data_IF_745081973685
#
_entry.id   IF_745081973685
#
_cell.length_a   1.000
_cell.length_b   1.000
_cell.length_c   1.000
_cell.angle_alpha   90.00
_cell.angle_beta   90.00
_cell.angle_gamma   90.00
#
_symmetry.space_group_name_H-M   'P 1'
#
loop_
_entity.id
_entity.type
_entity.pdbx_description
1 polymer ?
#
# COMPACT_ATOMS: atom_id res chain seq x y z
N UNK A 1 9.99 8.04 -26.91
CA UNK A 1 10.44 8.26 -25.85
C UNK A 1 9.23 7.74 -24.72
N UNK A 2 8.09 7.04 -24.16
CA UNK A 2 7.04 6.94 -23.10
C UNK A 2 8.16 7.49 -21.66
N UNK A 3 7.84 8.68 -21.59
CA UNK A 3 8.17 8.76 -19.96
C UNK A 3 6.98 7.98 -18.79
N UNK A 4 8.00 6.82 -18.22
CA UNK A 4 7.41 6.16 -17.27
C UNK A 4 6.64 7.04 -16.28
N UNK A 5 5.12 6.89 -16.37
CA UNK A 5 3.93 7.45 -15.55
C UNK A 5 4.19 6.69 -14.10
N UNK A 6 4.46 7.51 -13.07
CA UNK A 6 4.01 7.37 -11.79
C UNK A 6 2.85 6.78 -11.28
N UNK A 7 1.57 7.03 -12.03
CA UNK A 7 0.46 7.38 -12.16
C UNK A 7 0.05 5.43 -12.33
N UNK A 8 0.30 5.61 -13.46
CA UNK A 8 0.33 4.11 -14.06
C UNK A 8 1.16 3.16 -13.47
N UNK A 9 2.06 3.08 -13.40
CA UNK A 9 3.32 2.33 -13.23
C UNK A 9 3.62 1.84 -11.80
N UNK A 10 3.11 2.80 -10.85
CA UNK A 10 3.37 2.99 -9.24
C UNK A 10 1.76 3.32 -8.84
N UNK A 11 1.50 3.47 -8.84
CA UNK A 11 -0.06 4.31 -7.91
C UNK A 11 -1.25 2.85 -8.35
N UNK A 12 -1.20 2.71 -9.67
CA UNK A 12 -2.21 1.97 -10.02
C UNK A 12 -1.86 0.44 -10.87
N UNK A 13 -0.67 0.51 -10.22
CA UNK A 13 0.28 -0.96 -10.72
C UNK A 13 0.69 -1.27 -9.47
N UNK A 14 1.74 -0.79 -9.07
CA UNK A 14 2.92 -1.78 -7.75
C UNK A 14 1.87 -1.51 -6.64
N UNK A 15 1.75 -0.24 -6.49
CA UNK A 15 0.88 -0.10 -4.96
C UNK A 15 -0.33 -0.80 -5.07
N UNK A 16 -1.22 -0.50 -6.15
CA UNK A 16 -2.88 -1.15 -6.05
C UNK A 16 -2.30 -2.49 -5.59
N UNK A 17 -1.56 -3.25 -6.31
CA UNK A 17 -1.42 -4.61 -6.19
C UNK A 17 -0.81 -4.72 -5.07
N UNK A 18 0.12 -4.50 -4.44
CA UNK A 18 0.28 -4.24 -2.98
C UNK A 18 -0.48 -4.36 -1.87
N UNK A 19 -1.58 -3.03 -2.25
CA UNK A 19 -2.13 -2.72 -1.26
C UNK A 19 -3.28 -4.03 -0.85
N UNK A 20 -3.61 -4.96 -2.25
CA UNK A 20 -4.70 -5.68 -2.65
C UNK A 20 -4.21 -7.16 -2.08
N UNK A 21 -2.62 -7.27 -1.93
CA UNK A 21 -2.15 -8.26 -0.97
C UNK A 21 -1.82 -8.19 0.51
N UNK A 22 -2.05 -7.35 0.88
CA UNK A 22 -1.97 -7.05 2.23
C UNK A 22 -3.52 -7.13 3.03
N UNK A 23 -4.69 -6.75 2.22
CA UNK A 23 -5.80 -6.62 2.37
C UNK A 23 -6.02 -8.47 1.90
N UNK A 24 -5.66 -9.08 1.56
CA UNK A 24 -6.24 -10.30 1.75
C UNK A 24 -5.52 -11.31 2.30
N UNK A 25 -3.83 -11.16 3.23
CA UNK A 25 -3.05 -11.06 3.73
C UNK A 25 -4.09 -11.31 5.16
N UNK A 26 -4.55 -9.88 5.23
CA UNK A 26 -5.63 -9.34 6.69
C UNK A 26 -6.96 -10.46 6.91
N UNK A 27 -7.50 -10.74 5.23
CA UNK A 27 -8.31 -11.64 5.71
C UNK A 27 -7.98 -13.33 5.94
N UNK A 28 -6.98 -13.64 5.72
CA UNK A 28 -6.58 -14.74 5.69
C UNK A 28 -6.24 -14.90 7.09
N UNK A 29 -5.54 -13.89 8.09
CA UNK A 29 -5.01 -14.01 8.79
C UNK A 29 -6.02 -13.53 10.01
N UNK A 30 -7.13 -13.36 9.96
CA UNK A 30 -8.27 -12.62 10.56
C UNK A 30 -9.48 -13.36 9.66
N UNK A 31 -10.29 -14.20 9.86
CA UNK A 31 -11.14 -14.89 8.98
C UNK A 31 -12.46 -13.96 9.18
N UNK A 32 -12.72 -13.22 10.66
CA UNK A 32 -13.58 -13.10 11.58
C UNK A 32 -14.09 -11.40 10.51
N UNK A 33 -12.94 -10.96 9.73
CA UNK A 33 -12.80 -9.66 9.00
C UNK A 33 -12.87 -8.73 9.60
N UNK A 34 -12.53 -8.85 11.22
CA UNK A 34 -12.31 -7.48 12.47
C UNK A 34 -11.05 -6.89 11.62
N UNK A 35 -10.07 -7.43 11.31
CA UNK A 35 -8.85 -6.74 10.86
C UNK A 35 -9.05 -5.75 10.15
N UNK A 36 -9.96 -6.16 8.78
CA UNK A 36 -9.94 -5.09 7.68
C UNK A 36 -11.43 -4.17 8.21
N UNK A 37 -12.41 -4.21 9.07
CA UNK A 37 -13.15 -3.92 9.64
C UNK A 37 -12.80 -2.38 10.27
N UNK A 38 -11.23 -2.67 10.61
CA UNK A 38 -10.56 -2.29 12.12
C UNK A 38 -9.68 -0.98 10.45
N UNK A 39 -9.29 -1.44 9.73
CA UNK A 39 -8.46 -0.54 8.59
C UNK A 39 -9.22 0.31 8.19
N UNK A 40 -10.55 -0.07 7.63
CA UNK A 40 -11.10 0.48 7.06
C UNK A 40 -11.86 1.90 8.22
N UNK A 41 -12.44 1.57 9.45
CA UNK A 41 -12.25 2.34 10.49
C UNK A 41 -11.41 3.39 10.64
N UNK A 42 -10.34 2.86 10.93
CA UNK A 42 -8.05 3.64 10.88
C UNK A 42 -8.80 5.09 9.71
N UNK A 43 -9.00 4.15 8.20
CA UNK A 43 -9.07 5.19 6.91
C UNK A 43 -9.95 6.78 7.34
N UNK A 44 -11.29 6.00 7.46
CA UNK A 44 -12.29 7.11 7.99
C UNK A 44 -11.89 7.83 9.08
N UNK A 45 -11.36 7.32 10.00
CA UNK A 45 -10.71 8.78 11.47
C UNK A 45 -9.58 9.62 10.50
N UNK A 46 -8.96 9.71 9.34
CA UNK A 46 -8.04 10.58 8.58
C UNK A 46 -8.92 11.82 8.27
N UNK A 47 -7.88 13.09 8.72
CA UNK A 47 -8.67 14.39 8.64
C UNK A 47 -8.66 14.90 7.23
N UNK A 48 -9.06 15.27 6.71
CA UNK A 48 -8.81 15.72 5.47
C UNK A 48 -7.47 16.96 5.61
N UNK A 49 -5.92 17.06 5.05
CA UNK A 49 -5.24 17.56 4.70
C UNK A 49 -4.60 18.65 3.22
N UNK A 50 -3.87 19.10 3.61
CA UNK A 50 -3.10 20.23 2.58
C UNK A 50 -4.13 20.77 1.55
N UNK A 51 -5.28 21.48 1.87
CA UNK A 51 -6.35 22.13 1.04
C UNK A 51 -6.98 21.19 -0.43
N UNK A 52 -7.23 19.99 0.51
CA UNK A 52 -7.46 19.18 -0.07
C UNK A 52 -6.95 18.02 -1.17
N UNK A 53 -5.46 18.46 -0.68
CA UNK A 53 -4.63 16.77 -1.31
C UNK A 53 -4.84 15.81 -0.90
N UNK A 54 -5.30 15.66 0.73
CA UNK A 54 -5.68 14.26 1.64
C UNK A 54 -7.68 15.01 1.64
N UNK A 55 -8.18 14.49 0.61
CA UNK A 55 -9.69 13.75 1.03
C UNK A 55 -10.13 13.05 1.42
N UNK A 56 -11.16 13.19 2.37
CA UNK A 56 -11.96 12.40 3.48
C UNK A 56 -11.99 10.75 3.24
N UNK A 57 -11.66 10.11 3.62
CA UNK A 57 -11.61 8.03 2.90
C UNK A 57 -13.49 8.31 3.28
N UNK A 58 -14.29 8.08 2.71
CA UNK A 58 -15.69 8.03 2.81
C UNK A 58 -16.30 6.66 2.56
N UNK A 59 -15.56 6.00 1.76
CA UNK A 59 -16.16 4.51 1.39
C UNK A 59 -15.05 3.21 1.99
N UNK A 60 -15.14 2.37 2.42
CA UNK A 60 -14.49 1.11 2.26
C UNK A 60 -13.07 0.81 1.70
N UNK A 61 -12.06 1.20 1.88
CA UNK A 61 -10.88 1.32 0.81
C UNK A 61 -10.50 -0.19 0.45
N UNK A 62 -10.50 -1.29 1.90
CA UNK A 62 -10.55 -2.47 1.37
C UNK A 62 -11.06 -2.78 0.25
N UNK A 63 -12.37 -2.76 -0.42
CA UNK A 63 -12.88 -3.03 -1.27
C UNK A 63 -12.50 -2.27 -2.69
N UNK A 64 -11.63 -1.60 -2.39
CA UNK A 64 -10.96 -0.72 -4.09
C UNK A 64 -11.54 -0.55 -4.48
N UNK A 65 -12.80 -0.09 -4.87
CA UNK A 65 -14.11 0.67 -5.50
C UNK A 65 -13.78 2.03 -5.66
N UNK A 66 -13.62 2.04 -7.60
CA UNK A 66 -14.10 3.81 -7.89
C UNK A 66 -13.00 4.62 -7.00
N UNK A 67 -11.91 4.15 -6.87
CA UNK A 67 -10.58 5.11 -6.35
C UNK A 67 -9.79 5.04 -7.65
N UNK A 68 -9.36 6.25 -7.82
CA UNK A 68 -9.03 7.16 -8.65
C UNK A 68 -7.49 6.66 -8.37
N UNK A 69 -6.96 6.92 -9.46
CA UNK A 69 -5.40 7.25 -9.01
C UNK A 69 -4.57 7.72 -7.76
N UNK A 70 -4.67 8.82 -7.83
CA UNK A 70 -4.26 10.09 -6.82
C UNK A 70 -4.97 9.58 -5.00
N UNK A 71 -6.01 8.58 -5.17
CA UNK A 71 -6.60 8.13 -4.16
C UNK A 71 -5.94 6.89 -3.85
N UNK A 72 -5.22 6.24 -4.26
CA UNK A 72 -3.90 5.33 -4.35
C UNK A 72 -2.90 6.07 -3.78
N UNK A 73 -1.99 7.35 -3.77
CA UNK A 73 -1.32 8.01 -3.60
C UNK A 73 -1.38 8.26 -2.00
N UNK A 74 -2.61 8.64 -2.33
CA UNK A 74 -3.11 9.42 -0.91
C UNK A 74 -3.40 7.81 0.21
N UNK A 75 -3.77 6.62 -0.47
CA UNK A 75 -3.47 5.62 0.97
C UNK A 75 -1.97 5.42 0.77
N UNK A 76 -1.11 5.17 0.17
CA UNK A 76 0.21 4.65 0.99
C UNK A 76 0.49 5.67 1.55
N UNK A 77 0.35 7.42 1.38
CA UNK A 77 1.00 8.14 2.40
C UNK A 77 0.38 8.12 3.87
N UNK A 78 -1.04 7.44 4.34
CA UNK A 78 -1.56 7.51 5.30
C UNK A 78 -1.58 5.72 5.79
N UNK A 79 -1.39 4.63 5.25
CA UNK A 79 -1.33 3.34 5.60
C UNK A 79 -1.11 2.84 6.45
N UNK A 80 0.55 2.97 7.06
CA UNK A 80 1.10 3.06 8.46
C UNK A 80 0.40 3.38 9.38
N UNK A 81 0.09 3.93 9.87
CA UNK A 81 -1.19 4.17 11.06
C UNK A 81 -2.28 3.64 10.59
N UNK A 82 -2.88 2.92 10.09
CA UNK A 82 -3.94 2.23 9.78
C UNK A 82 -3.91 0.64 9.86
N UNK A 83 -2.81 0.54 9.55
CA UNK A 83 -2.36 -1.28 9.31
C UNK A 83 -1.60 -1.47 10.93
N UNK A 84 -1.22 -1.19 10.97
CA UNK A 84 -0.17 -1.34 12.52
C UNK A 84 -1.19 -1.60 13.43
N UNK A 85 -0.14 -2.93 13.64
CA UNK A 85 -0.85 -4.37 14.56
C UNK A 85 -2.00 -5.08 14.29
N UNK A 86 -2.35 -4.62 13.12
CA UNK A 86 -3.57 -5.61 12.69
C UNK A 86 -3.01 -7.10 11.90
N UNK A 87 -1.71 -7.11 12.03
CA UNK A 87 -1.38 -8.44 11.85
C UNK A 87 -0.40 -8.33 13.50
N UNK A 88 -0.23 -10.36 13.49
CA UNK A 88 0.81 -10.46 14.35
C UNK A 88 2.30 -10.76 13.84
N UNK A 89 2.70 -10.54 14.87
CA UNK A 89 4.25 -11.17 15.00
C UNK A 89 5.02 -12.29 13.93
N UNK A 90 5.57 -12.08 13.50
CA UNK A 90 6.84 -11.21 12.90
C UNK A 90 6.14 -10.60 11.77
N UNK A 91 4.88 -10.92 11.20
CA UNK A 91 4.22 -10.03 9.89
C UNK A 91 3.79 -8.70 10.02
N UNK A 92 3.44 -8.25 11.40
CA UNK A 92 3.16 -6.77 11.61
C UNK A 92 4.58 -5.69 11.32
N UNK A 93 6.01 -6.65 11.93
CA UNK A 93 6.58 -5.91 11.70
C UNK A 93 7.45 -5.62 10.26
N UNK A 94 7.40 -6.74 9.87
CA UNK A 94 7.85 -7.15 8.22
C UNK A 94 6.98 -5.95 7.12
N UNK A 95 5.87 -5.58 7.51
CA UNK A 95 4.92 -5.11 6.89
C UNK A 95 4.98 -3.30 6.83
N UNK A 96 5.21 -3.16 8.46
CA UNK A 96 5.82 -1.31 8.55
C UNK A 96 6.62 -1.38 7.88
N UNK A 97 7.92 -2.12 8.06
CA UNK A 97 9.19 -2.01 6.74
C UNK A 97 8.94 -1.86 5.47
N UNK A 98 8.26 -2.39 5.33
CA UNK A 98 7.74 -2.59 3.82
C UNK A 98 6.98 -1.54 3.34
N UNK A 99 5.88 -0.82 4.24
CA UNK A 99 5.41 0.09 3.77
C UNK A 99 6.28 1.32 4.13
N UNK A 100 7.38 1.75 5.12
CA UNK A 100 8.03 2.05 5.39
C UNK A 100 9.24 2.68 3.93
N UNK A 101 9.30 1.34 2.96
CA UNK A 101 10.50 1.24 2.38
C UNK A 101 9.00 1.84 1.12
N UNK A 102 8.12 1.72 0.70
CA UNK A 102 7.20 2.22 -0.28
C UNK A 102 7.23 3.32 -0.22
N UNK A 103 7.31 4.40 1.23
CA UNK A 103 6.81 5.69 1.11
C UNK A 103 7.78 5.95 0.93
N UNK A 104 9.05 5.89 1.38
CA UNK A 104 10.35 6.69 0.68
C UNK A 104 10.78 6.77 -0.54
N UNK A 105 10.18 5.60 -1.13
CA UNK A 105 10.92 5.17 -2.72
C UNK A 105 9.52 6.45 -3.40
N UNK A 106 7.93 6.25 -3.02
CA UNK A 106 7.15 7.50 -3.32
C UNK A 106 7.86 8.91 -3.24
N UNK A 107 8.33 8.87 -2.24
CA UNK A 107 8.69 10.26 -1.49
C UNK A 107 10.13 10.71 -2.35
N UNK A 108 11.17 9.83 -2.88
CA UNK A 108 11.99 10.09 -3.63
C UNK A 108 11.22 10.27 -5.52
N UNK A 109 10.42 9.44 -5.79
CA UNK A 109 9.64 9.69 -7.09
C UNK A 109 8.92 10.87 -7.51
N UNK A 110 8.60 11.78 -6.07
CA UNK A 110 7.52 12.74 -6.16
C UNK A 110 9.04 13.93 -6.19
N UNK A 111 9.80 14.37 -5.60
CA UNK A 111 10.51 14.96 -5.56
C UNK A 111 10.45 15.87 -6.95
N UNK A 112 10.10 17.28 -7.32
CA UNK A 112 10.29 17.87 -8.39
C UNK A 112 11.83 18.31 -8.81
N UNK A 113 12.66 18.19 -7.90
CA UNK A 113 14.11 18.45 -8.25
C UNK A 113 14.58 17.59 -7.85
N UNK A 114 16.22 17.15 -8.15
CA UNK A 114 16.69 15.78 -7.96
C UNK A 114 18.46 16.48 -8.05
N UNK A 115 19.34 15.84 -6.66
CA UNK A 115 20.74 16.53 -6.64
C UNK A 115 20.97 14.34 -7.22
N UNK A 116 22.20 14.34 -7.43
CA UNK A 116 23.38 13.82 -7.64
C UNK A 116 22.94 12.73 -6.25
N UNK A 117 22.93 13.11 -5.04
CA UNK A 117 23.19 12.14 -4.31
C UNK A 117 21.52 11.73 -4.23
N UNK A 118 20.61 12.47 -4.66
CA UNK A 118 18.83 11.83 -4.29
C UNK A 118 18.78 10.88 -5.21
N UNK A 119 19.41 11.01 -6.35
CA UNK A 119 19.29 10.17 -7.52
C UNK A 119 19.88 8.96 -7.57
N UNK A 120 21.48 8.65 -6.39
CA UNK A 120 21.76 7.65 -5.96
C UNK A 120 20.90 7.11 -4.82
N UNK A 121 20.41 7.56 -3.77
CA UNK A 121 19.42 7.13 -3.06
C UNK A 121 18.55 6.32 -3.56
N UNK A 122 17.70 7.25 -4.36
CA UNK A 122 16.45 6.76 -5.13
C UNK A 122 16.54 5.41 -6.10
N UNK A 123 18.04 5.14 -6.96
CA UNK A 123 18.61 4.33 -7.50
C UNK A 123 18.32 2.84 -6.26
N UNK A 124 19.54 3.16 -4.86
CA UNK A 124 19.50 2.37 -4.30
C UNK A 124 18.37 1.96 -3.45
N UNK A 125 16.91 2.69 -3.16
CA UNK A 125 15.81 2.45 -2.64
C UNK A 125 14.83 1.39 -3.56
N UNK A 126 14.74 1.57 -4.52
CA UNK A 126 14.76 0.80 -6.01
C UNK A 126 14.81 -0.40 -6.08
N UNK A 127 16.35 -0.85 -5.18
CA UNK A 127 16.94 -2.35 -5.11
C UNK A 127 16.36 -2.75 -3.82
N UNK A 128 16.09 -1.80 -2.97
CA UNK A 128 15.67 -2.35 -1.63
C UNK A 128 14.14 -2.52 -1.79
N UNK A 129 13.09 -1.96 -2.19
CA UNK A 129 11.59 -2.01 -2.11
C UNK A 129 11.57 -3.42 -3.15
N UNK A 130 12.29 -3.53 -4.27
CA UNK A 130 12.18 -5.01 -4.54
C UNK A 130 12.38 -6.00 -3.90
N UNK A 131 13.24 -6.25 -3.02
CA UNK A 131 13.91 -7.10 -2.04
C UNK A 131 12.63 -7.34 -0.93
N UNK A 132 12.52 -5.91 -0.70
CA UNK A 132 11.32 -6.17 1.09
C UNK A 132 10.19 -6.96 0.00
N UNK A 133 9.16 -6.19 -1.30
CA UNK A 133 8.41 -7.06 -1.70
C UNK A 133 8.49 -8.21 -2.05
N UNK A 134 9.22 -8.85 -2.53
CA UNK A 134 9.49 -10.30 -2.77
C UNK A 134 9.57 -11.00 -1.36
N UNK A 135 10.43 -10.36 -0.72
CA UNK A 135 10.56 -10.90 1.12
C UNK A 135 8.95 -10.76 1.99
N UNK A 136 8.05 -10.26 1.63
CA UNK A 136 6.72 -9.83 2.27
C UNK A 136 6.10 -11.13 1.42
N UNK A 137 5.82 -10.72 0.50
CA UNK A 137 4.99 -11.77 -0.47
C UNK A 137 5.22 -13.50 -0.40
N UNK A 138 6.84 -13.36 -0.29
CA UNK A 138 7.23 -14.77 -0.24
C UNK A 138 6.54 -15.69 1.15
N UNK A 139 7.10 -14.79 2.55
CA UNK A 139 5.97 -15.08 3.25
C UNK A 139 5.44 -14.93 4.11
N UNK A 140 4.25 -14.33 3.49
CA UNK A 140 3.17 -14.20 3.62
C UNK A 140 2.49 -15.37 3.00
N UNK A 141 2.71 -15.47 1.72
CA UNK A 141 2.30 -16.56 0.76
C UNK A 141 2.25 -17.86 1.80
N UNK A 142 3.13 -17.84 2.05
CA UNK A 142 4.07 -19.69 2.68
C UNK A 142 2.95 -19.61 4.28
N UNK A 143 2.52 -18.68 4.84
CA UNK A 143 1.87 -19.04 5.69
C UNK A 143 0.55 -19.11 5.77
N UNK A 144 0.07 -17.72 4.76
CA UNK A 144 -1.23 -16.93 4.74
C UNK A 144 -1.94 -17.71 3.53
N UNK A 145 -2.73 -18.96 3.71
CA UNK A 145 -3.71 -18.82 2.29
C UNK A 145 -4.35 -18.18 1.65
N UNK A 146 -4.03 -17.18 1.42
CA UNK A 146 -4.61 -15.94 0.30
C UNK A 146 -5.88 -16.68 -0.69
N UNK A 147 -6.85 -16.16 -0.78
CA UNK A 147 -7.87 -16.08 -1.77
C UNK A 147 -7.86 -15.00 -2.79
N UNK A 148 -8.40 -14.84 -3.32
CA UNK A 148 -8.63 -13.54 -4.40
C UNK A 148 -10.24 -13.00 -3.59
N UNK A 149 -10.12 -11.70 -3.66
CA UNK A 149 -10.94 -10.34 -3.16
C UNK A 149 -12.53 -10.93 -3.29
N UNK A 150 -13.68 -10.42 -2.31
CA UNK A 150 -15.11 -10.93 -3.04
C UNK A 150 -15.45 -10.24 -4.53
N UNK A 151 -14.49 -8.83 -4.53
CA UNK A 151 -15.05 -7.66 -5.71
C UNK A 151 -14.28 -8.26 -6.95
N UNK A 152 -12.48 -8.91 -6.76
CA UNK A 152 -12.27 -9.74 -7.84
C UNK A 152 -12.99 -10.83 -8.38
N UNK A 153 -13.36 -12.04 -7.31
CA UNK A 153 -14.16 -12.72 -7.79
C UNK A 153 -15.56 -12.53 -8.81
N UNK A 154 -16.47 -11.49 -8.24
CA UNK A 154 -17.46 -10.65 -8.82
C UNK A 154 -17.39 -10.31 -10.27
N UNK A 155 -16.34 -9.67 -10.22
CA UNK A 155 -15.92 -8.94 -11.89
C UNK A 155 -15.44 -9.78 -13.23
N UNK A 156 -15.55 -11.30 -12.57
CA UNK A 156 -14.95 -12.57 -13.48
C UNK A 156 -16.26 -13.11 -14.28
#
# INVERSE_FOLDING_TARGET
MFVADHLHEWSLGVWKATFAHIVRVLYAAVPSGAAVSMLNSRFRQIPSFGRGTVRRFCSDVSAMKKLAGHNYDNLLVNIIPCVEGLLPEPFNSRLMTTLFRLSEWNAFAKLCMHTDTTLELFEESTAVIGRELRSFAATTQAEYKTVELPGETASR
#
